data_IF_388044753553
#
_entry.id   IF_388044753553
#
_cell.length_a   1.000
_cell.length_b   1.000
_cell.length_c   1.000
_cell.angle_alpha   90.00
_cell.angle_beta   90.00
_cell.angle_gamma   90.00
#
_symmetry.space_group_name_H-M   'P 1'
#
loop_
_entity.id
_entity.type
_entity.pdbx_description
1 polymer ?
#
# COMPACT_ATOMS: atom_id res chain seq x y z
N UNK A 1 -3.46 -19.42 -0.79
CA UNK A 1 -3.08 -18.28 -1.11
C UNK A 1 -4.16 -16.95 -0.72
N UNK A 2 -3.79 -16.40 0.09
CA UNK A 2 -4.91 -15.44 0.49
C UNK A 2 -4.54 -14.08 0.39
N UNK A 3 -5.34 -12.94 -0.50
CA UNK A 3 -5.17 -11.95 -0.45
C UNK A 3 -6.72 -11.37 -0.23
N UNK A 4 -6.34 -9.91 0.15
CA UNK A 4 -7.65 -9.14 -0.17
C UNK A 4 -8.03 -8.42 -1.12
N UNK A 5 -7.35 -8.67 -2.20
CA UNK A 5 -6.95 -7.94 -3.60
C UNK A 5 -5.77 -8.62 -4.26
N UNK A 6 -6.63 -9.31 -5.76
CA UNK A 6 -5.86 -10.28 -6.20
C UNK A 6 -4.81 -9.26 -7.46
N UNK A 7 -4.81 -7.80 -7.88
CA UNK A 7 -4.17 -7.36 -7.96
C UNK A 7 -2.73 -6.73 -7.12
N UNK A 8 -3.03 -7.25 -5.87
CA UNK A 8 -1.57 -7.10 -5.20
C UNK A 8 -0.64 -8.02 -5.55
N UNK A 9 -1.09 -9.05 -6.59
CA UNK A 9 0.00 -10.30 -6.94
C UNK A 9 1.04 -9.66 -8.43
N UNK A 10 0.32 -8.41 -8.99
CA UNK A 10 0.91 -7.63 -9.88
C UNK A 10 1.98 -7.04 -9.01
N UNK A 11 2.48 -6.50 -7.59
CA UNK A 11 3.62 -6.78 -7.42
C UNK A 11 4.94 -7.66 -7.48
N UNK A 12 4.62 -8.92 -7.97
CA UNK A 12 5.42 -9.52 -8.40
C UNK A 12 5.90 -9.83 -10.05
N UNK A 13 5.28 -8.70 -11.06
CA UNK A 13 5.41 -8.91 -11.78
C UNK A 13 6.90 -8.04 -12.54
N UNK A 14 7.42 -7.89 -13.24
CA UNK A 14 8.96 -7.78 -14.15
C UNK A 14 8.28 -6.35 -14.28
N UNK A 15 7.74 -5.63 -13.99
CA UNK A 15 7.78 -4.32 -14.17
C UNK A 15 7.04 -3.52 -13.13
N UNK A 16 6.96 -2.53 -12.21
CA UNK A 16 6.44 -1.77 -11.24
C UNK A 16 5.29 -1.22 -12.04
N UNK A 17 4.52 -1.89 -10.81
CA UNK A 17 2.94 -1.61 -11.04
C UNK A 17 2.40 -0.49 -10.07
N UNK A 18 1.97 0.55 -10.94
CA UNK A 18 1.06 1.48 -9.90
C UNK A 18 -0.21 1.28 -9.60
N UNK A 19 -0.91 0.80 -8.51
CA UNK A 19 -2.40 -0.07 -8.44
C UNK A 19 -3.34 1.67 -8.59
N UNK A 20 -2.99 2.61 -8.16
CA UNK A 20 -4.02 3.94 -8.07
C UNK A 20 -4.03 4.18 -9.40
N UNK A 21 -3.41 4.32 -10.72
CA UNK A 21 -3.60 4.56 -11.64
C UNK A 21 -3.80 3.24 -12.51
N UNK A 22 -3.69 2.31 -12.63
CA UNK A 22 -3.26 0.73 -12.64
C UNK A 22 -2.69 0.67 -13.96
N UNK A 23 -1.42 1.59 -13.80
CA UNK A 23 -0.47 1.84 -14.94
C UNK A 23 1.07 1.50 -14.69
N UNK A 24 1.90 0.97 -15.29
CA UNK A 24 3.63 1.12 -15.48
C UNK A 24 3.96 1.81 -16.48
N UNK A 25 5.44 2.09 -16.27
CA UNK A 25 6.69 2.51 -17.17
C UNK A 25 7.42 1.03 -18.30
N UNK A 26 6.27 0.72 -19.48
CA UNK A 26 7.28 -0.13 -20.37
C UNK A 26 7.81 0.53 -21.25
N UNK A 27 8.88 -0.13 -21.09
CA UNK A 27 10.06 0.61 -22.03
C UNK A 27 9.82 2.29 -22.32
N UNK A 28 9.46 2.78 -20.95
CA UNK A 28 9.37 4.14 -21.08
C UNK A 28 8.21 5.11 -21.09
N UNK A 29 7.34 4.24 -21.55
CA UNK A 29 6.02 4.67 -22.17
C UNK A 29 4.91 4.01 -20.93
N UNK A 30 3.85 5.27 -20.51
CA UNK A 30 3.12 4.65 -19.37
C UNK A 30 1.95 4.30 -20.20
N UNK A 31 1.60 3.11 -19.88
CA UNK A 31 1.07 1.91 -19.77
C UNK A 31 -0.25 1.51 -19.50
N UNK A 32 -1.42 1.33 -19.69
CA UNK A 32 -2.70 0.58 -18.97
C UNK A 32 -2.45 -0.35 -19.01
N UNK A 33 -2.21 -0.96 -17.81
CA UNK A 33 -2.09 -2.63 -17.56
C UNK A 33 -3.27 -3.83 -18.04
N UNK A 34 -4.84 -3.42 -17.53
CA UNK A 34 -5.46 -3.82 -17.93
C UNK A 34 -6.05 -4.33 -19.19
N UNK A 35 -5.62 -3.61 -20.14
CA UNK A 35 -5.44 -3.91 -21.35
C UNK A 35 -4.85 -4.52 -22.18
N UNK A 36 -3.18 -5.24 -21.40
CA UNK A 36 -2.35 -5.35 -22.56
C UNK A 36 -2.48 -7.34 -22.29
N UNK A 37 -1.41 -7.38 -22.97
CA UNK A 37 -1.64 -9.24 -23.22
C UNK A 37 -1.07 -9.47 -21.99
N UNK A 38 -0.44 -8.98 -21.22
CA UNK A 38 0.29 -9.32 -19.72
C UNK A 38 -0.69 -9.88 -18.90
N UNK A 39 -1.37 -8.45 -18.71
CA UNK A 39 -2.93 -8.90 -18.25
C UNK A 39 -4.01 -9.70 -18.05
N UNK A 40 -3.78 -10.40 -19.49
CA UNK A 40 -4.90 -11.63 -20.32
C UNK A 40 -4.12 -12.84 -19.34
N UNK A 41 -2.64 -12.70 -19.53
CA UNK A 41 -1.86 -14.06 -19.34
C UNK A 41 -1.75 -14.25 -17.55
N UNK A 42 -1.61 -12.88 -17.00
CA UNK A 42 -1.96 -13.01 -15.92
C UNK A 42 -3.10 -13.33 -15.14
N UNK A 43 -4.25 -12.92 -16.05
CA UNK A 43 -5.40 -13.47 -15.26
C UNK A 43 -5.90 -14.83 -15.74
N UNK A 44 -5.33 -15.13 -17.14
CA UNK A 44 -5.80 -16.70 -16.64
C UNK A 44 -4.45 -17.60 -16.31
N UNK A 45 -3.06 -17.36 -15.23
CA UNK A 45 -2.85 -17.54 -14.48
C UNK A 45 -3.64 -17.73 -13.03
N UNK A 46 -4.04 -16.73 -12.90
CA UNK A 46 -4.78 -16.59 -11.43
C UNK A 46 -6.26 -16.73 -11.32
N UNK A 47 -7.07 -17.00 -12.21
CA UNK A 47 -7.99 -18.10 -12.81
C UNK A 47 -7.76 -19.08 -12.66
N UNK A 48 -6.46 -20.11 -12.98
CA UNK A 48 -6.37 -21.68 -13.19
C UNK A 48 -6.04 -21.24 -11.56
N UNK A 49 -5.19 -20.93 -10.38
CA UNK A 49 -4.92 -20.90 -9.37
C UNK A 49 -6.13 -20.93 -8.35
N UNK A 50 -7.12 -19.97 -9.44
CA UNK A 50 -8.46 -20.05 -7.85
C UNK A 50 -8.64 -21.23 -8.49
N UNK A 51 -9.14 -22.13 -9.68
CA UNK A 51 -10.17 -23.35 -10.18
C UNK A 51 -8.99 -24.56 -9.19
N UNK A 52 -8.24 -24.38 -8.75
CA UNK A 52 -7.22 -25.40 -8.18
C UNK A 52 -7.51 -25.48 -7.19
N UNK A 53 -7.50 -23.97 -5.90
CA UNK A 53 -8.09 -23.96 -4.85
C UNK A 53 -7.19 -23.61 -4.42
N UNK A 54 -5.83 -22.83 -5.04
CA UNK A 54 -4.56 -22.46 -4.43
C UNK A 54 -4.86 -21.21 -3.94
N UNK A 55 -5.87 -20.46 -4.67
CA UNK A 55 -6.65 -19.02 -3.95
C UNK A 55 -7.77 -19.59 -3.28
N UNK A 56 -7.93 -18.36 -2.14
CA UNK A 56 -8.96 -18.02 -1.16
C UNK A 56 -9.98 -17.89 -2.17
N UNK A 57 -11.22 -18.97 -2.14
CA UNK A 57 -12.18 -18.62 -2.80
C UNK A 57 -13.07 -16.99 -2.87
N UNK A 58 -12.84 -16.36 -1.42
CA UNK A 58 -13.43 -15.14 -1.43
C UNK A 58 -12.72 -14.07 -2.13
N UNK A 59 -11.14 -14.55 -2.47
CA UNK A 59 -10.73 -13.14 -2.67
C UNK A 59 -10.99 -11.81 -3.90
N UNK A 60 -11.58 -12.16 -4.35
CA UNK A 60 -12.84 -11.82 -4.86
C UNK A 60 -13.92 -10.10 -3.91
N UNK A 61 -13.59 -10.72 -2.87
CA UNK A 61 -14.74 -9.99 -2.11
C UNK A 61 -14.26 -9.84 -0.40
N UNK A 62 -13.26 -10.37 -0.18
CA UNK A 62 -12.13 -10.45 0.70
C UNK A 62 -11.92 -9.37 1.36
N UNK A 63 -12.26 -8.59 2.64
CA UNK A 63 -12.19 -7.74 2.94
C UNK A 63 -10.54 -7.76 4.08
N UNK A 64 -9.50 -7.06 4.55
CA UNK A 64 -8.71 -7.07 5.15
C UNK A 64 -9.04 -7.50 6.59
N UNK A 65 -10.24 -7.04 7.24
CA UNK A 65 -10.83 -7.01 8.25
C UNK A 65 -10.84 -8.84 8.44
N UNK A 66 -11.31 -8.89 7.44
CA UNK A 66 -11.77 -10.92 7.28
C UNK A 66 -10.61 -12.13 7.21
N UNK A 67 -9.25 -11.09 6.40
CA UNK A 67 -8.47 -12.05 6.24
C UNK A 67 -7.70 -11.99 7.52
N UNK A 68 -7.55 -10.99 8.12
CA UNK A 68 -7.06 -11.18 9.62
C UNK A 68 -7.47 -12.13 10.54
N UNK A 69 -8.83 -11.72 10.38
CA UNK A 69 -10.25 -12.84 11.21
C UNK A 69 -9.99 -14.61 11.00
N UNK A 70 -9.67 -14.52 9.84
CA UNK A 70 -9.21 -16.38 9.02
C UNK A 70 -7.65 -16.25 10.02
N UNK A 71 -6.59 -15.69 9.61
CA UNK A 71 -5.43 -15.86 10.54
C UNK A 71 -5.08 -16.09 11.79
N UNK A 72 -5.99 -15.23 12.73
CA UNK A 72 -5.97 -15.05 13.90
C UNK A 72 -6.84 -16.36 14.57
N UNK A 73 -7.85 -17.09 13.21
CA UNK A 73 -9.03 -18.30 14.36
C UNK A 73 -7.52 -19.46 14.22
N UNK A 74 -6.53 -19.37 14.35
CA UNK A 74 -5.35 -20.79 14.42
C UNK A 74 -5.72 -21.30 12.97
N UNK A 75 -6.67 -20.91 12.02
CA UNK A 75 -6.38 -22.38 10.71
C UNK A 75 -5.09 -21.23 9.74
N UNK A 76 -4.57 -22.32 8.98
CA UNK A 76 -3.08 -22.26 8.29
C UNK A 76 -3.29 -21.57 7.21
N UNK A 77 -2.92 -20.15 6.91
CA UNK A 77 -2.58 -19.62 6.05
C UNK A 77 -1.38 -19.95 5.30
N UNK A 78 -1.28 -20.35 4.21
CA UNK A 78 -0.09 -20.50 3.14
C UNK A 78 0.96 -19.87 2.59
N UNK A 79 0.20 -18.36 2.57
CA UNK A 79 0.68 -16.82 2.26
C UNK A 79 -0.57 -15.64 2.20
N UNK A 80 -0.01 -14.34 2.40
CA UNK A 80 -0.63 -13.64 2.28
C UNK A 80 -0.04 -12.35 2.28
N UNK A 81 -0.56 -11.53 1.28
CA UNK A 81 -0.65 -9.68 1.97
C UNK A 81 -0.75 -8.88 2.89
N UNK A 82 -0.12 -8.60 3.61
CA UNK A 82 0.30 -7.53 4.65
C UNK A 82 1.43 -6.81 4.88
N UNK A 83 1.19 -5.72 5.73
CA UNK A 83 2.04 -4.39 6.13
C UNK A 83 3.03 -5.30 7.08
N UNK A 84 2.63 -6.58 7.80
CA UNK A 84 3.19 -7.35 9.01
C UNK A 84 2.56 -8.51 9.07
N UNK A 85 3.34 -9.43 8.85
CA UNK A 85 2.76 -11.01 9.46
C UNK A 85 1.73 -10.65 10.52
N UNK A 86 1.86 -10.19 12.11
CA UNK A 86 1.85 -9.82 13.00
C UNK A 86 -0.02 -9.41 12.84
N UNK A 87 0.05 -8.24 11.96
CA UNK A 87 -1.73 -7.77 11.85
C UNK A 87 -2.45 -8.73 11.45
N UNK A 88 -2.13 -9.84 10.58
CA UNK A 88 -3.45 -11.01 10.15
C UNK A 88 -3.32 -12.15 11.00
N UNK A 89 -2.27 -12.58 11.32
CA UNK A 89 -1.81 -13.67 12.01
C UNK A 89 -1.96 -13.64 13.35
N UNK A 90 -1.45 -12.44 14.09
CA UNK A 90 -1.22 -12.51 15.07
C UNK A 90 0.04 -12.38 16.21
N UNK A 91 0.68 -11.71 17.20
CA UNK A 91 1.64 -11.75 17.32
C UNK A 91 2.13 -12.77 17.90
N UNK A 92 1.52 -13.93 18.30
CA UNK A 92 1.55 -15.53 18.49
C UNK A 92 1.91 -16.52 17.57
N UNK A 93 1.26 -16.15 15.79
CA UNK A 93 2.05 -16.97 15.22
C UNK A 93 2.69 -16.16 14.44
N UNK A 94 3.02 -14.60 14.30
CA UNK A 94 4.25 -14.14 13.36
C UNK A 94 5.10 -14.95 12.76
N UNK A 95 6.12 -15.17 14.15
CA UNK A 95 7.30 -16.16 13.83
C UNK A 95 7.27 -17.42 13.04
N UNK A 96 5.99 -17.50 12.41
CA UNK A 96 5.97 -19.34 11.62
C UNK A 96 5.75 -18.37 10.31
N UNK A 97 5.81 -17.01 10.22
CA UNK A 97 5.99 -16.80 8.55
C UNK A 97 7.60 -15.76 8.25
N UNK A 98 7.73 -15.49 6.85
CA UNK A 98 8.88 -14.80 6.39
C UNK A 98 8.21 -13.85 5.81
N UNK A 99 8.75 -12.69 5.34
CA UNK A 99 8.47 -11.25 4.18
C UNK A 99 9.27 -12.56 2.96
N UNK A 100 8.28 -12.80 2.24
CA UNK A 100 8.85 -13.01 0.80
C UNK A 100 9.47 -11.09 -0.05
N UNK A 101 10.75 -11.47 -0.11
CA UNK A 101 11.57 -10.10 -0.82
C UNK A 101 10.43 -10.41 -2.53
N UNK A 102 11.24 -9.48 -3.21
CA UNK A 102 10.88 -9.83 -4.78
C UNK A 102 11.92 -10.12 -5.37
N UNK A 103 10.90 -11.06 -6.52
CA UNK A 103 12.09 -11.51 -7.40
C UNK A 103 13.14 -11.41 -8.29
N UNK A 104 13.17 -9.91 -8.63
CA UNK A 104 13.57 -9.27 -9.50
C UNK A 104 14.06 -7.42 -8.74
N UNK A 105 15.08 -7.78 -9.52
CA UNK A 105 15.50 -5.84 -8.87
C UNK A 105 14.77 -4.63 -9.89
N UNK A 106 14.47 -3.70 -9.33
CA UNK A 106 14.24 -2.62 -10.28
C UNK A 106 11.85 -2.54 -10.63
N UNK A 107 11.73 -4.13 -10.06
CA UNK A 107 10.36 -4.08 -10.42
C UNK A 107 9.37 -4.25 -9.30
N UNK A 108 10.02 -4.11 -8.22
CA UNK A 108 8.78 -3.95 -6.71
C UNK A 108 8.07 -2.14 -6.67
N UNK A 109 7.34 -2.03 -6.76
CA UNK A 109 7.00 -0.66 -6.77
C UNK A 109 7.24 -0.11 -5.36
N UNK A 110 7.42 1.22 -5.30
CA UNK A 110 8.03 1.70 -3.92
C UNK A 110 6.55 3.00 -3.92
N UNK A 111 6.81 3.47 -3.05
CA UNK A 111 5.59 5.08 -2.65
C UNK A 111 6.50 5.88 -2.64
N UNK A 112 6.46 6.99 -3.66
CA UNK A 112 7.15 8.59 -3.64
C UNK A 112 7.71 8.98 -2.39
N UNK A 113 7.49 8.24 -1.70
CA UNK A 113 8.07 8.82 0.08
C UNK A 113 7.00 10.15 0.32
N UNK A 114 6.16 10.26 -0.04
CA UNK A 114 5.09 11.46 0.14
C UNK A 114 3.69 10.71 0.11
N UNK A 115 2.74 10.69 1.19
CA UNK A 115 1.35 10.24 0.93
C UNK A 115 0.30 11.88 1.04
N UNK A 116 0.43 12.19 0.04
CA UNK A 116 -0.22 13.36 0.23
C UNK A 116 -2.49 13.54 0.17
N UNK A 117 -3.06 14.55 0.40
CA UNK A 117 -4.04 14.65 1.46
C UNK A 117 -4.31 14.02 2.57
N UNK A 118 -3.39 13.80 3.15
CA UNK A 118 -3.16 13.46 4.63
C UNK A 118 -3.87 14.36 5.95
N UNK A 119 -4.17 15.51 4.92
CA UNK A 119 -4.07 16.85 5.89
C UNK A 119 -5.02 17.60 5.22
N UNK A 120 -6.29 17.97 5.36
CA UNK A 120 -6.97 18.88 4.85
C UNK A 120 -7.58 20.19 5.14
N UNK A 121 -7.31 21.58 5.30
CA UNK A 121 -8.20 22.73 5.64
C UNK A 121 -9.27 22.84 5.00
N UNK A 122 -10.55 23.10 5.60
CA UNK A 122 -11.69 23.35 5.23
C UNK A 122 -12.07 24.79 5.43
N UNK A 123 -12.99 25.55 4.25
CA UNK A 123 -13.27 27.18 4.62
C UNK A 123 -14.07 27.50 5.85
N UNK A 124 -14.20 26.85 6.61
CA UNK A 124 -14.63 26.89 8.20
C UNK A 124 -13.46 26.85 8.93
N UNK A 125 -12.47 27.05 8.70
CA UNK A 125 -10.81 27.52 9.18
C UNK A 125 -10.88 28.84 9.57
N UNK A 126 -11.21 29.51 10.72
CA UNK A 126 -10.72 30.65 10.83
C UNK A 126 -9.45 31.21 10.70
N UNK A 127 -8.58 30.46 11.36
CA UNK A 127 -7.00 30.56 11.88
C UNK A 127 -6.24 29.90 11.35
N UNK A 128 -6.12 29.49 9.74
CA UNK A 128 -5.38 28.95 8.99
C UNK A 128 -4.25 28.90 8.78
N UNK A 129 -3.33 30.16 9.03
CA UNK A 129 -1.61 30.39 9.48
C UNK A 129 -1.02 29.53 10.61
N UNK A 130 -1.67 29.98 11.72
CA UNK A 130 -1.19 29.02 12.95
C UNK A 130 -1.64 27.80 12.70
N UNK A 131 -2.62 27.27 12.36
CA UNK A 131 -3.08 25.55 12.08
C UNK A 131 -1.90 25.23 11.18
N UNK A 132 -1.97 26.06 9.85
CA UNK A 132 -0.39 25.48 8.96
C UNK A 132 0.63 25.11 9.73
N UNK A 133 1.33 26.53 11.13
CA UNK A 133 2.39 26.76 11.82
C UNK A 133 2.55 25.05 12.56
N UNK A 134 1.48 24.98 13.13
CA UNK A 134 1.38 24.06 13.95
C UNK A 134 1.40 22.58 13.39
N UNK A 135 0.75 22.65 12.02
CA UNK A 135 1.12 21.34 11.40
C UNK A 135 2.73 21.30 10.58
N UNK A 136 3.10 22.37 10.25
CA UNK A 136 4.40 22.31 10.01
C UNK A 136 5.49 22.00 10.86
N UNK A 137 5.61 22.34 11.86
CA UNK A 137 6.61 21.38 12.98
C UNK A 137 6.29 20.50 13.11
N UNK A 138 5.59 19.37 12.65
CA UNK A 138 5.44 18.23 12.87
C UNK A 138 6.48 17.79 11.52
N UNK A 139 6.85 18.67 10.76
CA UNK A 139 7.55 18.14 9.41
C UNK A 139 9.25 18.56 9.81
N UNK A 140 9.84 18.56 11.49
CA UNK A 140 11.02 18.63 11.82
C UNK A 140 11.32 17.50 12.53
N UNK A 141 12.35 17.66 12.60
CA UNK A 141 12.84 16.09 13.45
C UNK A 141 12.49 16.12 14.37
N UNK A 142 12.25 16.93 15.23
CA UNK A 142 11.73 16.84 16.91
C UNK A 142 10.17 16.45 16.72
N UNK A 143 9.70 17.29 15.66
CA UNK A 143 8.21 17.04 15.56
C UNK A 143 7.85 15.61 15.56
N UNK A 144 8.32 14.86 14.37
CA UNK A 144 8.51 14.28 13.48
C UNK A 144 8.84 12.80 14.98
N UNK A 145 9.83 12.91 15.97
CA UNK A 145 10.25 12.43 16.97
C UNK A 145 8.78 12.43 17.57
N UNK A 146 8.18 13.38 18.21
CA UNK A 146 7.00 13.41 18.87
C UNK A 146 6.07 13.06 18.65
N UNK A 147 5.66 12.88 16.93
CA UNK A 147 4.95 12.24 16.40
C UNK A 147 4.86 10.74 16.47
N UNK A 148 5.65 10.45 16.16
CA UNK A 148 5.90 8.60 16.26
C UNK A 148 6.38 7.86 17.54
N UNK A 149 7.12 8.62 18.14
CA UNK A 149 7.43 8.37 19.55
C UNK A 149 7.03 8.72 20.72
N UNK A 150 6.32 9.72 20.30
CA UNK A 150 5.86 10.96 21.71
C UNK A 150 7.63 11.37 22.72
N UNK A 151 7.35 10.90 23.91
CA UNK A 151 8.20 11.38 24.46
C UNK A 151 9.27 10.89 25.21
N UNK A 152 10.09 11.48 25.28
CA UNK A 152 11.34 10.86 25.99
C UNK A 152 11.57 10.52 27.37
N UNK A 153 11.77 9.33 27.64
CA UNK A 153 11.53 9.26 29.50
C UNK A 153 10.15 9.04 29.95
N UNK A 154 9.21 8.81 28.60
CA UNK A 154 7.73 8.45 29.00
C UNK A 154 6.93 7.31 28.06
N UNK A 155 6.97 7.36 27.05
CA UNK A 155 6.86 6.50 26.40
C UNK A 155 8.10 5.55 25.63
N UNK A 156 9.35 6.25 25.16
CA UNK A 156 10.27 5.56 24.99
C UNK A 156 11.50 6.01 25.73
N UNK A 157 12.69 5.35 25.65
CA UNK A 157 14.13 5.33 26.13
C UNK A 157 14.87 4.92 25.41
N UNK A 158 15.81 5.97 25.16
CA UNK A 158 17.61 5.82 24.90
C UNK A 158 17.92 4.80 25.66
N UNK A 159 18.83 3.78 25.40
CA UNK A 159 19.45 2.57 26.16
C UNK A 159 21.27 3.26 25.94
N UNK A 160 22.23 2.82 26.61
CA UNK A 160 23.35 3.48 26.94
C UNK A 160 23.79 2.34 25.47
N UNK A 161 23.48 1.54 24.36
CA UNK A 161 23.72 1.25 23.39
C UNK A 161 23.67 2.09 22.00
N UNK A 162 22.86 3.10 22.45
CA UNK A 162 22.02 4.25 21.72
C UNK A 162 21.23 3.61 21.03
N UNK A 163 20.65 2.32 21.37
CA UNK A 163 19.30 2.20 20.99
C UNK A 163 18.20 2.68 21.48
N UNK A 164 17.24 2.96 20.79
CA UNK A 164 15.87 3.37 21.50
C UNK A 164 14.56 2.00 21.50
N UNK A 165 13.98 2.31 22.40
CA UNK A 165 12.83 1.09 23.05
C UNK A 165 11.77 2.05 23.63
N UNK A 166 10.47 0.97 23.34
CA UNK A 166 9.49 1.74 24.13
C UNK A 166 9.37 1.34 25.58
N UNK A 167 8.92 2.09 26.12
CA UNK A 167 8.64 1.52 28.15
C UNK A 167 7.50 0.86 28.12
N UNK A 168 7.09 -0.15 28.16
CA UNK A 168 5.82 -0.34 28.20
C UNK A 168 5.24 -1.07 30.30
N UNK A 169 4.24 -1.32 30.55
CA UNK A 169 3.82 -1.68 31.90
C UNK A 169 4.02 -0.29 33.01
N UNK A 170 4.46 1.05 32.31
CA UNK A 170 4.14 2.03 32.97
C UNK A 170 3.31 2.93 33.63
N UNK A 171 1.70 2.46 33.10
CA UNK A 171 0.90 3.30 32.63
C UNK A 171 0.50 3.73 31.53
N UNK A 172 1.83 3.69 30.18
CA UNK A 172 1.06 3.99 28.82
C UNK A 172 0.68 2.93 28.29
N UNK A 173 1.10 1.77 28.62
CA UNK A 173 0.32 0.84 27.92
C UNK A 173 1.42 -0.63 28.49
N UNK A 174 0.43 -1.53 28.37
CA UNK A 174 1.09 -2.82 28.83
C UNK A 174 1.89 -3.85 27.82
N UNK A 175 1.67 -3.44 26.73
CA UNK A 175 2.29 -3.94 25.39
C UNK A 175 3.02 -3.18 24.45
N UNK A 176 3.94 -3.22 23.56
CA UNK A 176 4.55 -2.20 22.40
C UNK A 176 3.24 -1.50 21.76
N UNK A 177 2.22 -2.52 21.31
CA UNK A 177 1.09 -1.93 20.43
C UNK A 177 0.12 -0.48 21.36
N UNK A 178 -0.13 -1.34 22.86
CA UNK A 178 -0.72 -0.36 23.70
C UNK A 178 -0.27 1.47 23.96
N UNK A 179 1.31 1.30 24.11
CA UNK A 179 2.12 2.37 24.34
C UNK A 179 1.84 3.33 23.15
N UNK A 180 2.42 2.60 21.99
CA UNK A 180 2.43 2.90 20.75
C UNK A 180 0.94 3.93 19.81
N UNK A 181 -0.13 3.06 20.28
CA UNK A 181 -1.58 3.70 19.80
C UNK A 181 -2.04 4.18 20.78
N UNK A 182 -1.92 4.36 22.21
CA UNK A 182 -2.25 6.04 23.16
C UNK A 182 -1.55 6.76 23.49
N UNK A 183 -0.57 6.60 22.86
CA UNK A 183 0.89 7.64 23.25
C UNK A 183 1.30 8.56 22.18
N UNK A 184 1.28 7.66 20.70
CA UNK A 184 1.92 9.03 19.69
C UNK A 184 0.76 9.14 18.94
N UNK A 185 0.91 10.30 17.81
CA UNK A 185 -0.08 10.53 16.82
C UNK A 185 -0.12 9.42 16.11
N UNK A 186 0.69 9.38 15.75
CA UNK A 186 0.98 7.99 14.15
C UNK A 186 0.23 6.71 14.87
N UNK A 187 0.51 6.16 15.82
CA UNK A 187 -0.36 5.05 16.67
C UNK A 187 -1.74 4.97 16.48
N UNK A 188 -2.16 6.53 16.31
CA UNK A 188 -3.93 6.07 16.19
C UNK A 188 -4.34 6.75 15.14
N UNK A 189 -3.29 7.10 13.97
CA UNK A 189 -4.26 7.48 12.61
C UNK A 189 -2.96 8.18 12.03
N UNK A 190 -2.95 8.35 10.91
CA UNK A 190 -2.61 8.83 10.07
C UNK A 190 -2.42 10.52 10.43
N UNK A 191 -1.36 11.05 10.31
CA UNK A 191 -0.93 12.78 10.79
C UNK A 191 0.08 12.77 9.95
N UNK A 192 -0.04 13.92 9.17
CA UNK A 192 0.66 14.87 8.68
C UNK A 192 1.83 15.21 9.52
N UNK A 193 3.13 14.63 8.93
CA UNK A 193 4.56 14.16 10.00
C UNK A 193 5.49 13.88 9.16
N UNK A 194 6.58 14.12 9.53
CA UNK A 194 7.45 12.89 8.59
C UNK A 194 8.03 11.85 9.81
N UNK A 195 8.95 10.53 8.76
CA UNK A 195 8.96 9.53 9.89
C UNK A 195 10.09 9.32 9.90
N UNK A 196 11.01 9.73 11.31
CA UNK A 196 12.33 9.95 11.57
C UNK A 196 13.11 9.03 11.01
N UNK A 197 14.05 8.61 10.82
CA UNK A 197 15.30 8.00 10.35
C UNK A 197 15.59 7.24 11.72
N UNK A 198 15.93 8.05 12.45
CA UNK A 198 16.00 7.14 13.42
C UNK A 198 15.19 6.47 14.32
N UNK A 199 13.62 6.33 14.08
CA UNK A 199 12.67 5.12 14.14
C UNK A 199 13.12 3.69 13.45
N UNK A 200 13.54 3.81 12.37
CA UNK A 200 14.03 2.75 11.84
C UNK A 200 15.39 2.22 11.80
N UNK A 201 16.38 3.19 12.01
CA UNK A 201 17.58 2.70 12.43
C UNK A 201 17.92 1.82 13.41
N UNK A 202 17.50 2.59 14.89
CA UNK A 202 17.96 2.16 16.24
C UNK A 202 16.98 1.99 16.93
N UNK A 203 15.95 0.93 16.46
CA UNK A 203 15.12 0.63 16.94
C UNK A 203 15.36 -1.09 17.84
N UNK A 204 15.60 -1.10 19.05
CA UNK A 204 16.05 -2.19 19.50
C UNK A 204 15.17 -3.49 19.79
N UNK A 205 15.51 -4.45 19.13
CA UNK A 205 15.12 -6.11 19.28
C UNK A 205 14.75 -6.27 20.36
N UNK A 206 14.96 -5.68 21.72
CA UNK A 206 15.25 -6.64 23.07
C UNK A 206 13.18 -6.37 23.26
N UNK A 207 12.77 -5.42 22.64
CA UNK A 207 11.62 -4.58 23.52
C UNK A 207 10.24 -5.03 21.82
N UNK A 208 10.66 -4.67 20.65
CA UNK A 208 10.42 -5.06 19.46
C UNK A 208 11.26 -5.82 18.52
N UNK A 209 10.97 -6.93 18.60
CA UNK A 209 11.76 -7.80 17.20
C UNK A 209 11.10 -7.59 16.72
N UNK A 210 9.44 -8.22 16.26
CA UNK A 210 9.06 -7.74 15.04
C UNK A 210 9.07 -6.80 14.07
N UNK A 211 9.07 -5.66 14.96
CA UNK A 211 9.12 -4.22 13.61
C UNK A 211 10.97 -4.27 13.60
N UNK A 212 11.58 -4.38 14.47
CA UNK A 212 12.85 -4.56 13.57
C UNK A 212 13.13 -5.68 12.48
N UNK A 213 12.69 -6.80 12.44
CA UNK A 213 12.78 -7.85 11.58
C UNK A 213 12.20 -7.13 10.73
N UNK A 214 10.82 -6.35 10.30
CA UNK A 214 9.93 -6.04 9.23
C UNK A 214 10.66 -4.51 8.66
N UNK A 215 11.11 -3.69 9.43
CA UNK A 215 11.99 -2.95 8.75
C UNK A 215 13.51 -3.19 8.32
N UNK A 216 14.46 -4.37 8.70
CA UNK A 216 15.18 -4.82 7.84
C UNK A 216 15.00 -5.44 6.83
N UNK A 217 13.60 -6.17 6.47
CA UNK A 217 13.07 -6.98 5.22
C UNK A 217 12.72 -5.54 4.59
N UNK A 218 11.92 -4.47 5.00
CA UNK A 218 11.56 -3.39 3.84
C UNK A 218 12.80 -2.64 3.48
N UNK A 219 13.82 -2.60 4.80
CA UNK A 219 15.31 -2.11 3.86
C UNK A 219 15.83 -2.58 2.65
N UNK A 220 15.88 -3.98 2.54
CA UNK A 220 16.16 -5.04 1.59
C UNK A 220 15.19 -4.89 0.27
N UNK A 221 13.88 -4.95 0.73
CA UNK A 221 13.12 -4.86 -0.48
C UNK A 221 13.11 -3.12 -1.29
N UNK A 222 13.35 -2.35 -0.39
CA UNK A 222 13.61 -0.85 -0.91
C UNK A 222 14.89 -0.79 -1.93
N UNK A 223 15.89 -1.37 -1.77
CA UNK A 223 17.26 -1.17 -2.20
C UNK A 223 17.01 -2.47 -3.72
N UNK A 224 15.65 -2.89 -3.87
CA UNK A 224 15.68 -3.59 -5.03
C UNK A 224 14.17 -3.18 -5.71
N UNK A 225 13.61 -2.33 -4.84
CA UNK A 225 12.49 -0.88 -5.63
C UNK A 225 12.57 0.08 -6.83
N UNK A 226 12.20 0.41 -7.33
CA UNK A 226 11.59 1.44 -7.99
C UNK A 226 10.58 2.17 -7.51
N UNK A 227 10.41 3.91 -7.78
CA UNK A 227 9.09 4.21 -7.45
C UNK A 227 8.74 4.38 -9.19
N UNK A 228 7.07 3.57 -9.53
CA UNK A 228 6.91 3.54 -10.74
C UNK A 228 6.04 4.88 -11.36
N UNK A 229 6.03 6.18 -10.83
CA UNK A 229 5.87 7.07 -11.25
C UNK A 229 6.17 8.39 -10.22
N UNK A 230 6.32 9.27 -10.60
CA UNK A 230 6.81 10.24 -10.08
C UNK A 230 5.10 11.44 -9.19
N UNK A 231 5.27 12.16 -8.49
CA UNK A 231 4.30 12.63 -7.92
C UNK A 231 3.40 13.12 -9.26
N UNK A 232 1.94 12.99 -9.41
CA UNK A 232 0.94 13.01 -10.63
C UNK A 232 0.08 14.10 -9.51
N UNK A 233 0.41 15.42 -10.24
CA UNK A 233 -0.09 16.62 -9.69
C UNK A 233 -1.56 16.96 -11.19
N UNK A 234 -2.75 16.77 -10.72
CA UNK A 234 -3.85 17.01 -11.48
C UNK A 234 -4.79 17.97 -10.94
N UNK A 235 -5.15 18.41 -12.27
CA UNK A 235 -6.12 20.04 -11.59
C UNK A 235 -7.32 19.19 -11.68
N UNK A 236 -8.11 20.66 -10.65
CA UNK A 236 -9.86 20.26 -10.79
C UNK A 236 -10.94 20.02 -11.86
N UNK A 237 -10.45 19.88 -13.12
CA UNK A 237 -11.08 19.18 -14.05
C UNK A 237 -10.14 18.09 -14.40
N UNK A 238 -9.40 17.57 -14.54
CA UNK A 238 -8.94 16.89 -15.05
C UNK A 238 -9.11 15.81 -13.45
N UNK A 239 -9.42 16.04 -12.65
CA UNK A 239 -9.93 15.06 -10.73
C UNK A 239 -11.32 14.61 -11.51
N UNK A 240 -12.28 15.60 -11.83
CA UNK A 240 -13.52 15.73 -11.87
C UNK A 240 -13.71 14.20 -13.33
N UNK A 241 -12.74 14.82 -14.27
CA UNK A 241 -12.98 13.60 -15.48
C UNK A 241 -12.33 12.03 -15.18
N UNK A 242 -11.29 12.20 -14.39
CA UNK A 242 -10.97 10.93 -13.92
C UNK A 242 -11.89 10.08 -12.91
N UNK A 243 -12.05 10.89 -12.23
CA UNK A 243 -13.13 10.34 -11.29
C UNK A 243 -14.60 9.96 -12.01
N UNK A 244 -14.82 10.35 -12.88
CA UNK A 244 -16.44 10.30 -13.48
C UNK A 244 -16.20 8.38 -14.42
N UNK A 245 -14.64 8.71 -15.22
CA UNK A 245 -14.18 7.81 -16.10
C UNK A 245 -14.08 6.33 -15.26
N UNK A 246 -13.05 6.66 -14.40
CA UNK A 246 -13.05 5.59 -13.59
C UNK A 246 -13.52 4.52 -12.71
N UNK A 247 -14.60 5.51 -12.34
CA UNK A 247 -15.76 4.97 -11.10
C UNK A 247 -15.94 3.45 -12.38
N UNK A 248 -16.68 3.66 -13.62
CA UNK A 248 -17.44 2.96 -14.30
C UNK A 248 -16.30 1.67 -14.80
N UNK A 249 -14.75 2.16 -15.33
CA UNK A 249 -13.86 1.80 -15.47
C UNK A 249 -13.38 0.25 -15.02
N UNK A 250 -12.99 0.60 -13.23
CA UNK A 250 -12.62 -0.06 -12.59
C UNK A 250 -14.16 -1.09 -12.19
N UNK A 251 -15.09 -0.81 -11.83
CA UNK A 251 -16.28 -1.35 -11.63
C UNK A 251 -16.43 -2.87 -12.65
N UNK A 252 -16.46 -2.13 -14.33
CA UNK A 252 -16.41 -3.31 -14.87
C UNK A 252 -15.33 -4.18 -15.08
N UNK A 253 -14.11 -3.37 -15.29
CA UNK A 253 -13.07 -4.55 -14.11
C UNK A 253 -13.37 -5.48 -13.37
N UNK A 254 -13.39 -5.25 -11.85
CA UNK A 254 -14.00 -5.97 -11.26
C UNK A 254 -15.22 -6.83 -11.78
N UNK A 255 -16.10 -6.59 -12.84
CA UNK A 255 -16.98 -7.52 -13.00
C UNK A 255 -16.35 -8.77 -14.05
N UNK A 256 -15.80 -8.22 -15.09
CA UNK A 256 -14.87 -9.27 -15.62
C UNK A 256 -14.15 -10.17 -15.58
N UNK A 257 -13.30 -9.68 -14.72
CA UNK A 257 -12.08 -10.57 -13.95
C UNK A 257 -13.21 -11.46 -12.66
N UNK A 258 -14.02 -11.07 -12.12
CA UNK A 258 -15.35 -12.01 -11.54
C UNK A 258 -15.56 -13.43 -12.83
N UNK A 259 -16.32 -12.88 -13.60
CA UNK A 259 -16.77 -13.26 -14.78
C UNK A 259 -15.49 -14.77 -15.22
N UNK A 260 -14.50 -14.25 -15.39
CA UNK A 260 -12.88 -14.94 -15.78
C UNK A 260 -12.84 -16.41 -14.77
N UNK A 261 -13.18 -15.58 -13.44
CA UNK A 261 -12.10 -16.81 -12.08
C UNK A 261 -13.36 -18.20 -11.69
N UNK A 262 -15.20 -16.84 -12.15
CA UNK A 262 -15.97 -18.39 -11.75
C UNK A 262 -16.15 -19.14 -13.33
N UNK A 263 -15.22 -18.63 -14.22
CA UNK A 263 -15.63 -19.46 -15.79
C UNK A 263 -16.49 -18.99 -16.13
N UNK A 264 -17.40 -18.04 -16.19
CA UNK A 264 -18.70 -17.74 -16.54
C UNK A 264 -18.21 -17.12 -17.95
N UNK A 265 -17.34 -17.00 -18.33
CA UNK A 265 -16.29 -16.31 -19.93
C UNK A 265 -14.69 -17.03 -19.91
N UNK A 266 -14.79 -16.77 -21.14
CA UNK A 266 -13.42 -17.41 -21.37
C UNK A 266 -12.65 -16.24 -22.16
N UNK A 267 -11.26 -16.09 -21.93
CA UNK A 267 -10.20 -15.27 -21.78
C UNK A 267 -10.35 -15.03 -23.20
N UNK A 268 -10.03 -16.50 -23.77
CA UNK A 268 -10.21 -16.41 -25.26
C UNK A 268 -11.14 -15.88 -26.18
N UNK A 269 -12.38 -15.99 -25.97
CA UNK A 269 -13.33 -15.57 -26.69
C UNK A 269 -14.36 -13.89 -26.57
N UNK A 270 -13.72 -13.81 -24.95
CA UNK A 270 -14.33 -12.32 -24.49
C UNK A 270 -13.38 -11.18 -24.37
N UNK A 271 -11.85 -11.18 -24.68
CA UNK A 271 -10.95 -10.31 -24.37
C UNK A 271 -11.16 -9.29 -25.42
N UNK A 272 -11.18 -9.17 -26.19
CA UNK A 272 -11.60 -8.49 -27.60
C UNK A 272 -12.77 -6.91 -26.94
N UNK A 273 -13.60 -8.17 -27.04
CA UNK A 273 -15.16 -7.28 -26.33
C UNK A 273 -14.71 -6.26 -25.04
N UNK A 274 -14.20 -7.34 -24.12
CA UNK A 274 -13.80 -6.31 -22.71
C UNK A 274 -13.13 -5.20 -22.97
N UNK A 275 -11.81 -5.39 -23.87
CA UNK A 275 -11.02 -4.22 -23.85
C UNK A 275 -12.20 -3.17 -25.09
N UNK A 276 -12.94 -3.39 -26.07
CA UNK A 276 -13.28 -2.25 -26.38
C UNK A 276 -14.88 -1.58 -25.64
N UNK A 277 -15.37 -2.55 -24.64
CA UNK A 277 -16.08 -1.94 -23.66
C UNK A 277 -15.24 -0.87 -22.71
N UNK A 278 -14.44 -1.35 -22.58
CA UNK A 278 -13.71 -0.52 -21.44
C UNK A 278 -13.06 1.13 -22.14
N UNK A 279 -12.85 0.85 -23.82
CA UNK A 279 -12.70 2.27 -24.72
C UNK A 279 -14.27 2.80 -24.94
N UNK A 280 -15.54 2.36 -25.29
CA UNK A 280 -16.44 2.84 -25.10
C UNK A 280 -16.92 3.67 -23.55
N UNK A 281 -16.31 3.37 -22.50
CA UNK A 281 -16.99 3.49 -21.60
C UNK A 281 -15.55 4.98 -20.97
N UNK A 282 -14.36 5.38 -21.84
CA UNK A 282 -13.85 6.43 -22.26
C UNK A 282 -12.30 6.22 -21.55
N UNK A 283 -12.02 5.06 -21.66
CA UNK A 283 -10.58 4.74 -21.31
C UNK A 283 -9.66 5.45 -21.68
N UNK A 284 -9.46 5.34 -23.30
CA UNK A 284 -8.51 6.17 -23.64
C UNK A 284 -8.49 7.92 -23.70
N UNK A 285 -9.31 8.37 -22.94
CA UNK A 285 -9.35 9.96 -22.47
C UNK A 285 -8.66 9.57 -20.91
N UNK A 286 -8.87 8.58 -20.21
CA UNK A 286 -8.44 8.20 -18.79
C UNK A 286 -7.24 8.74 -19.45
N UNK A 287 -6.40 7.62 -20.10
CA UNK A 287 -4.85 7.08 -20.45
C UNK A 287 -4.30 8.18 -20.42
N UNK A 288 -4.79 8.99 -21.90
CA UNK A 288 -4.52 10.49 -22.60
C UNK A 288 -4.02 11.25 -20.89
N UNK A 289 -4.90 11.88 -20.24
CA UNK A 289 -4.48 12.50 -18.89
C UNK A 289 -3.69 12.14 -18.13
N UNK A 290 -3.72 10.55 -17.64
CA UNK A 290 -2.18 10.30 -17.18
C UNK A 290 -0.96 10.27 -17.89
N UNK A 291 -1.00 10.15 -19.28
CA UNK A 291 0.00 10.66 -19.89
C UNK A 291 0.57 11.98 -19.78
N UNK A 292 -0.31 12.63 -19.74
CA UNK A 292 0.00 14.04 -19.70
C UNK A 292 0.04 14.26 -18.54
N UNK A 293 -0.02 14.08 -17.76
CA UNK A 293 0.08 14.47 -16.24
C UNK A 293 1.92 14.06 -16.37
N UNK A 294 1.81 12.85 -16.35
CA UNK A 294 2.94 12.45 -16.48
C UNK A 294 4.32 13.09 -17.22
N UNK A 295 3.46 13.70 -18.51
CA UNK A 295 4.89 14.27 -19.30
C UNK A 295 5.31 15.60 -18.44
N UNK A 296 3.89 16.10 -18.24
CA UNK A 296 4.28 17.56 -16.91
C UNK A 296 5.16 17.15 -15.59
N UNK A 297 5.03 15.93 -14.92
CA UNK A 297 5.51 15.73 -14.00
C UNK A 297 7.34 15.13 -14.64
N UNK A 298 7.51 14.81 -15.62
CA UNK A 298 8.66 14.48 -16.09
C UNK A 298 9.58 15.71 -16.43
N UNK A 299 8.86 16.77 -16.60
CA UNK A 299 9.43 18.03 -17.09
C UNK A 299 9.91 19.01 -16.11
N UNK A 300 9.17 19.25 -14.93
CA UNK A 300 10.04 19.87 -14.02
C UNK A 300 10.85 19.14 -13.29
#
# INVERSE_FOLDING_TARGET
FCVSNYDQLLSYADFAYDASTKTALIDGVLTYIPTTDYYKEFLGDIAALFAEGVLDPNVLTQTGEQQAAIGQSGDVMGSFFDAGAFLTVGRDNDDDYILLTPFQEGTYPLTIGVTPGTFVVTDYCENVEPLLAAMDYFYSEEGGILAWMGVEGETYEIGEDGDWRWIVGTGYGDDVQAVRSSNTIQGAANHPSIQPDFWFTNMSAEVDPDEVYLNGERAKAADMGVVPLPMMSYTDEENEEIATIKTDVDAYINQYVAQVFTGAVTLEDSWDSYVSTLNNMGLERLIEIYQDVYARAIAE
#
